data_IF_968523258676
#
_entry.id   IF_968523258676
#
_cell.length_a   1.000
_cell.length_b   1.000
_cell.length_c   1.000
_cell.angle_alpha   90.00
_cell.angle_beta   90.00
_cell.angle_gamma   90.00
#
_symmetry.space_group_name_H-M   'P 1'
#
loop_
_entity.id
_entity.type
_entity.pdbx_description
1 polymer ?
#
# COMPACT_ATOMS: atom_id res chain seq x y z
N UNK A 1 -3.81 -8.00 -21.35
CA UNK A 1 -4.74 -7.35 -20.31
C UNK A 1 -4.57 -8.61 -19.15
N UNK A 2 -4.59 -7.62 -17.85
CA UNK A 2 -4.34 -8.40 -16.34
C UNK A 2 -5.90 -9.35 -16.76
N UNK A 3 -5.41 -10.83 -16.41
CA UNK A 3 -6.29 -11.62 -15.58
C UNK A 3 -6.86 -11.42 -14.28
N UNK A 4 -7.80 -10.36 -13.98
CA UNK A 4 -8.16 -9.96 -12.81
C UNK A 4 -9.07 -11.21 -12.40
N UNK A 5 -9.11 -11.87 -11.28
CA UNK A 5 -9.27 -12.24 -10.44
C UNK A 5 -11.40 -11.67 -10.48
N UNK A 6 -12.00 -12.91 -10.88
CA UNK A 6 -13.57 -12.62 -10.79
C UNK A 6 -14.27 -13.40 -9.70
N UNK A 7 -13.80 -14.80 -9.64
CA UNK A 7 -14.74 -15.71 -8.60
C UNK A 7 -13.38 -16.36 -7.66
N UNK A 8 -13.89 -17.07 -6.38
CA UNK A 8 -13.03 -17.33 -5.44
C UNK A 8 -13.88 -17.99 -5.01
N UNK A 9 -13.73 -19.65 -4.65
CA UNK A 9 -15.01 -20.27 -4.08
C UNK A 9 -14.09 -21.88 -3.86
N UNK A 10 -14.68 -22.25 -2.79
CA UNK A 10 -14.58 -23.70 -2.26
C UNK A 10 -15.75 -25.16 -2.43
N UNK A 11 -15.20 -25.91 -2.57
CA UNK A 11 -15.78 -27.59 -2.17
C UNK A 11 -15.38 -28.27 -1.21
N UNK A 12 -15.48 -29.01 -1.10
CA UNK A 12 -14.87 -30.10 0.50
C UNK A 12 -13.43 -30.59 -0.15
N UNK A 13 -13.12 -30.19 -1.03
CA UNK A 13 -11.50 -30.54 -1.18
C UNK A 13 -10.89 -29.57 -1.58
N UNK A 14 -11.12 -29.03 -2.32
CA UNK A 14 -10.10 -27.71 -3.19
C UNK A 14 -11.10 -26.55 -2.98
N UNK A 15 -10.22 -25.58 -2.95
CA UNK A 15 -10.07 -24.01 -3.36
C UNK A 15 -9.82 -23.78 -4.43
N UNK A 16 -10.95 -22.94 -5.67
CA UNK A 16 -10.69 -22.41 -7.09
C UNK A 16 -10.53 -20.81 -7.12
N UNK A 17 -10.13 -20.66 -8.03
CA UNK A 17 -9.95 -18.96 -8.60
C UNK A 17 -10.42 -19.12 -10.09
N UNK A 18 -11.09 -18.04 -10.22
CA UNK A 18 -11.17 -17.89 -11.76
C UNK A 18 -11.28 -16.53 -12.18
N UNK A 19 -10.26 -16.31 -13.12
CA UNK A 19 -10.17 -15.20 -13.68
C UNK A 19 -11.46 -14.57 -14.78
N UNK A 20 -11.37 -13.15 -15.06
CA UNK A 20 -12.14 -12.54 -15.40
C UNK A 20 -12.89 -13.23 -17.24
N UNK A 21 -11.68 -13.40 -17.89
CA UNK A 21 -11.32 -14.34 -18.62
C UNK A 21 -11.79 -15.79 -18.82
N UNK A 22 -12.26 -16.62 -17.89
CA UNK A 22 -12.43 -17.65 -17.29
C UNK A 22 -11.74 -18.42 -17.26
N UNK A 23 -10.35 -18.17 -17.48
CA UNK A 23 -9.61 -19.58 -16.63
C UNK A 23 -9.80 -19.57 -15.24
N UNK A 24 -9.75 -21.26 -15.18
CA UNK A 24 -9.90 -21.79 -13.52
C UNK A 24 -8.45 -22.50 -13.47
N UNK A 25 -8.20 -22.66 -12.11
CA UNK A 25 -7.14 -22.53 -11.17
C UNK A 25 -7.90 -22.97 -9.93
N UNK A 26 -6.98 -24.17 -9.53
CA UNK A 26 -7.50 -24.90 -8.16
C UNK A 26 -6.25 -25.60 -7.19
N UNK A 27 -5.91 -25.06 -6.13
CA UNK A 27 -5.96 -25.67 -4.84
C UNK A 27 -6.57 -26.97 -4.20
N UNK A 28 -5.95 -28.25 -4.05
CA UNK A 28 -6.47 -29.25 -3.04
C UNK A 28 -5.77 -28.89 -1.78
N UNK A 29 -7.26 -28.81 -0.86
CA UNK A 29 -6.49 -28.48 1.07
C UNK A 29 -5.43 -29.29 1.23
N UNK A 30 -5.56 -30.47 0.78
CA UNK A 30 -4.56 -31.57 1.01
C UNK A 30 -2.69 -30.93 0.88
N UNK A 31 -2.97 -30.39 0.24
CA UNK A 31 -1.22 -29.71 -0.22
C UNK A 31 -0.71 -28.99 0.96
N UNK A 32 -1.54 -27.95 1.68
CA UNK A 32 -1.20 -27.37 3.13
C UNK A 32 -1.60 -28.08 4.47
N UNK A 33 -0.60 -28.58 5.24
CA UNK A 33 -0.67 -29.02 6.44
C UNK A 33 -2.40 -28.46 7.44
N UNK A 34 -1.91 -26.99 7.59
CA UNK A 34 -3.13 -26.27 8.19
C UNK A 34 -4.21 -26.48 7.36
N UNK A 35 -4.83 -26.34 6.13
CA UNK A 35 -5.66 -26.44 5.31
C UNK A 35 -6.23 -27.45 5.35
N UNK A 36 -5.22 -28.67 5.17
CA UNK A 36 -5.76 -30.02 5.51
C UNK A 36 -6.89 -30.77 6.70
N UNK A 37 -6.41 -29.79 7.42
CA UNK A 37 -6.57 -30.13 8.97
C UNK A 37 -8.01 -29.32 9.59
N UNK A 38 -8.20 -28.26 8.46
CA UNK A 38 -8.92 -26.95 8.99
C UNK A 38 -10.34 -28.00 8.82
N UNK A 39 -11.31 -27.12 9.53
CA UNK A 39 -13.08 -27.79 9.40
C UNK A 39 -13.34 -26.68 8.14
N UNK A 40 -14.51 -27.66 7.93
CA UNK A 40 -15.20 -26.64 6.38
C UNK A 40 -15.22 -25.21 6.74
N UNK A 41 -16.24 -24.59 7.84
CA UNK A 41 -16.11 -23.47 8.48
C UNK A 41 -14.55 -22.73 8.42
N UNK A 42 -13.65 -23.31 9.22
CA UNK A 42 -12.61 -22.43 8.91
C UNK A 42 -11.53 -22.27 7.20
N UNK A 43 -12.18 -23.65 6.50
CA UNK A 43 -11.60 -23.32 5.13
C UNK A 43 -12.64 -22.20 4.18
N UNK A 44 -13.36 -22.01 4.29
CA UNK A 44 -14.46 -20.78 4.39
C UNK A 44 -14.07 -19.60 4.35
N UNK A 45 -13.54 -19.69 5.51
CA UNK A 45 -13.36 -17.99 6.36
C UNK A 45 -12.06 -17.55 6.00
N UNK A 46 -12.03 -17.38 4.63
CA UNK A 46 -11.21 -16.51 4.09
C UNK A 46 -11.26 -15.41 3.79
N UNK A 47 -9.72 -14.31 3.54
CA UNK A 47 -9.72 -12.78 2.81
C UNK A 47 -8.87 -13.01 1.22
N UNK A 48 -10.08 -12.44 0.51
CA UNK A 48 -9.23 -11.82 -0.74
C UNK A 48 -8.14 -11.07 -0.22
N UNK A 49 -7.08 -11.14 -1.23
CA UNK A 49 -6.36 -9.68 -1.21
C UNK A 49 -5.92 -9.99 -3.07
N UNK A 50 -5.15 -8.80 -3.24
CA UNK A 50 -4.90 -8.86 -4.43
C UNK A 50 -4.13 -10.05 -5.21
N UNK A 51 -2.80 -10.23 -4.10
CA UNK A 51 -2.27 -11.28 -4.73
C UNK A 51 -2.47 -12.74 -4.28
N UNK A 52 -3.64 -12.92 -4.18
CA UNK A 52 -3.81 -14.51 -3.23
C UNK A 52 -5.11 -14.50 -2.35
N UNK A 53 -5.09 -15.48 -1.45
CA UNK A 53 -5.83 -16.12 -0.44
C UNK A 53 -5.52 -15.99 0.60
N UNK A 54 -5.75 -15.53 1.45
CA UNK A 54 -5.29 -15.09 3.27
C UNK A 54 -6.37 -16.18 4.58
N UNK A 55 -5.50 -17.27 4.72
CA UNK A 55 -6.51 -17.37 6.27
C UNK A 55 -6.18 -16.51 7.89
N UNK A 56 -7.01 -15.82 8.12
CA UNK A 56 -6.12 -15.18 9.31
C UNK A 56 -5.94 -16.30 10.42
N UNK A 57 -7.12 -17.17 10.66
CA UNK A 57 -7.02 -18.04 11.66
C UNK A 57 -6.17 -19.47 11.56
N UNK A 58 -5.85 -19.33 10.30
CA UNK A 58 -3.99 -20.53 10.69
C UNK A 58 -3.36 -20.16 9.65
N UNK A 59 -3.07 -18.79 9.63
CA UNK A 59 -2.19 -18.09 9.27
C UNK A 59 -1.54 -19.06 8.34
N UNK A 60 -2.29 -18.89 7.11
CA UNK A 60 -1.49 -19.85 5.77
C UNK A 60 -2.29 -18.39 4.62
N UNK A 61 -1.73 -18.60 3.70
CA UNK A 61 -1.89 -17.58 2.52
C UNK A 61 -1.46 -18.52 1.42
N UNK A 62 -2.03 -18.13 0.21
CA UNK A 62 -2.17 -19.45 -0.73
C UNK A 62 -2.26 -18.12 -2.23
N UNK A 63 -1.04 -17.65 -3.13
CA UNK A 63 -1.03 -16.79 -4.07
C UNK A 63 -1.60 -17.52 -5.09
N UNK A 64 -2.63 -16.60 -6.14
CA UNK A 64 -3.26 -16.60 -7.18
C UNK A 64 -2.16 -17.01 -8.51
N UNK A 65 -1.04 -16.65 -8.36
CA UNK A 65 0.09 -16.65 -9.18
C UNK A 65 0.64 -17.71 -9.29
N UNK A 66 1.05 -18.34 -8.06
CA UNK A 66 1.50 -19.96 -7.93
C UNK A 66 0.26 -20.89 -8.57
N UNK A 67 -1.58 -20.57 -8.17
CA UNK A 67 -2.25 -21.82 -8.44
C UNK A 67 -2.24 -21.94 -10.15
N UNK A 68 -1.98 -20.19 -10.42
CA UNK A 68 -2.39 -20.42 -11.91
C UNK A 68 -0.97 -20.77 -12.36
N UNK A 69 0.21 -21.17 -12.45
CA UNK A 69 1.05 -21.49 -12.85
C UNK A 69 1.23 -22.71 -12.43
N UNK A 70 1.25 -23.81 -11.45
CA UNK A 70 0.82 -24.87 -10.81
C UNK A 70 -0.17 -25.86 -11.64
N UNK A 71 -1.17 -24.89 -12.65
CA UNK A 71 -2.33 -25.14 -12.97
C UNK A 71 -1.57 -25.83 -14.59
N UNK A 72 -0.45 -25.24 -14.68
CA UNK A 72 -0.12 -24.73 -15.88
C UNK A 72 -0.63 -23.65 -16.94
N UNK A 73 -1.44 -22.89 -16.59
CA UNK A 73 -1.68 -22.07 -17.19
C UNK A 73 -1.39 -20.82 -17.55
N UNK A 74 0.03 -20.41 -16.62
CA UNK A 74 0.58 -19.86 -16.92
C UNK A 74 2.48 -20.61 -18.16
N UNK A 75 2.33 -20.06 -19.06
CA UNK A 75 3.69 -20.47 -19.96
C UNK A 75 4.76 -19.92 -19.44
N UNK A 76 5.86 -20.32 -18.32
CA UNK A 76 6.65 -19.65 -18.51
C UNK A 76 8.07 -19.38 -19.42
N UNK A 77 7.59 -19.69 -20.90
CA UNK A 77 8.77 -19.25 -22.01
C UNK A 77 8.37 -17.76 -22.09
N UNK A 78 10.12 -16.90 -22.09
CA UNK A 78 9.37 -15.08 -22.34
C UNK A 78 9.16 -15.20 -24.20
N UNK A 79 8.22 -15.72 -24.27
CA UNK A 79 7.69 -14.89 -25.95
C UNK A 79 6.98 -13.70 -25.71
N UNK A 80 7.15 -12.81 -26.21
CA UNK A 80 6.59 -10.93 -26.06
C UNK A 80 5.24 -11.31 -26.06
N UNK A 81 4.57 -12.64 -26.43
CA UNK A 81 3.29 -11.89 -26.44
C UNK A 81 2.16 -13.06 -25.24
N UNK A 82 3.25 -13.39 -24.48
CA UNK A 82 2.50 -14.33 -23.70
C UNK A 82 2.87 -14.25 -21.86
N UNK A 83 2.62 -13.44 -21.45
CA UNK A 83 2.39 -12.88 -19.97
C UNK A 83 1.31 -13.16 -19.46
N UNK A 84 1.06 -14.12 -18.41
CA UNK A 84 0.20 -14.40 -17.63
C UNK A 84 1.06 -12.58 -16.61
N UNK A 85 0.14 -11.81 -16.80
CA UNK A 85 0.11 -10.38 -15.94
C UNK A 85 -0.75 -10.48 -14.78
N UNK A 86 -0.68 -11.09 -13.74
CA UNK A 86 -0.53 -10.68 -12.64
C UNK A 86 0.23 -9.20 -12.83
N UNK A 87 -0.78 -8.13 -12.94
CA UNK A 87 -0.15 -6.71 -13.12
C UNK A 87 1.07 -6.58 -12.11
N UNK A 88 2.49 -6.46 -12.91
CA UNK A 88 3.36 -6.47 -11.81
C UNK A 88 3.32 -5.04 -11.01
N UNK A 89 3.36 -5.24 -9.43
CA UNK A 89 3.21 -3.61 -9.03
C UNK A 89 3.90 -2.94 -9.39
N UNK A 90 3.55 -2.04 -10.19
CA UNK A 90 4.53 -1.00 -10.98
C UNK A 90 5.28 -0.28 -9.73
N UNK A 91 6.17 -0.61 -9.58
CA UNK A 91 7.33 0.12 -9.06
C UNK A 91 7.58 1.45 -9.22
N UNK A 92 7.15 2.32 -8.93
CA UNK A 92 7.42 3.75 -8.87
C UNK A 92 8.96 4.15 -8.38
N UNK A 93 9.18 5.33 -9.31
CA UNK A 93 10.44 5.52 -8.30
C UNK A 93 10.73 7.41 -8.64
N UNK A 94 11.04 8.29 -7.80
CA UNK A 94 11.46 9.72 -7.98
C UNK A 94 12.82 9.64 -7.22
N UNK A 95 13.63 10.07 -7.98
CA UNK A 95 15.34 10.38 -7.60
C UNK A 95 15.02 12.26 -7.53
N UNK A 96 15.53 12.64 -6.76
CA UNK A 96 15.61 13.81 -6.03
C UNK A 96 16.96 13.82 -5.37
N UNK A 97 18.16 14.76 -6.46
CA UNK A 97 19.39 15.29 -6.43
C UNK A 97 19.46 16.17 -5.07
N UNK A 98 19.05 16.91 -4.98
CA UNK A 98 19.08 17.78 -3.88
C UNK A 98 17.64 18.80 -3.43
N UNK A 99 17.73 19.91 -2.35
CA UNK A 99 16.93 20.59 -1.80
C UNK A 99 15.65 21.36 -2.74
N UNK A 100 16.68 21.51 -4.04
CA UNK A 100 16.26 22.50 -5.33
C UNK A 100 15.30 21.94 -6.49
N UNK A 101 15.50 20.19 -6.14
CA UNK A 101 14.80 19.58 -6.94
C UNK A 101 13.36 19.13 -6.06
N UNK A 102 12.95 19.47 -5.38
CA UNK A 102 11.82 19.22 -4.24
C UNK A 102 10.54 19.52 -4.77
N UNK A 103 10.74 20.42 -5.71
CA UNK A 103 9.26 21.10 -6.05
C UNK A 103 9.15 20.33 -6.98
N UNK A 104 9.98 19.61 -8.49
CA UNK A 104 9.83 18.86 -9.48
C UNK A 104 8.92 17.62 -8.88
N UNK A 105 9.99 16.79 -8.10
CA UNK A 105 9.95 15.57 -7.26
C UNK A 105 8.13 15.66 -6.69
N UNK A 106 8.06 16.67 -5.83
CA UNK A 106 6.46 16.72 -5.19
C UNK A 106 5.31 16.70 -6.27
N UNK A 107 5.49 17.28 -7.56
CA UNK A 107 4.83 17.33 -8.73
C UNK A 107 4.32 15.97 -9.45
N UNK A 108 5.72 15.69 -9.52
CA UNK A 108 5.81 14.09 -10.13
C UNK A 108 4.77 13.28 -9.25
N UNK A 109 5.42 12.82 -8.05
CA UNK A 109 4.97 12.33 -6.95
C UNK A 109 3.13 12.09 -6.92
N UNK A 110 2.89 13.69 -6.60
CA UNK A 110 1.41 14.06 -6.76
C UNK A 110 0.61 13.58 -8.16
N UNK A 111 0.96 13.69 -9.24
CA UNK A 111 0.80 13.14 -10.52
C UNK A 111 0.82 11.85 -10.28
N UNK A 112 1.79 10.82 -10.17
CA UNK A 112 1.80 9.46 -9.88
C UNK A 112 0.81 8.73 -9.09
N UNK A 113 0.51 9.46 -7.56
CA UNK A 113 -0.70 8.96 -6.79
C UNK A 113 -1.83 8.73 -7.45
N UNK A 114 -2.35 10.12 -7.95
CA UNK A 114 -3.61 10.00 -8.40
C UNK A 114 -4.66 9.85 -6.97
N UNK A 115 -5.45 9.47 -7.27
CA UNK A 115 -6.28 9.58 -6.22
C UNK A 115 -6.43 9.11 -5.07
N UNK A 116 -5.01 8.48 -4.65
CA UNK A 116 -4.86 7.95 -3.35
C UNK A 116 -4.76 9.15 -2.54
N UNK A 117 -5.73 9.02 -1.18
CA UNK A 117 -5.71 9.61 -0.20
C UNK A 117 -4.72 9.04 1.44
N UNK A 118 -4.58 7.88 1.07
CA UNK A 118 -3.66 7.52 2.07
C UNK A 118 -2.24 7.56 1.87
N UNK A 119 -1.17 8.12 2.10
CA UNK A 119 -0.01 8.29 2.28
C UNK A 119 1.07 7.55 3.64
N UNK A 120 1.70 6.65 3.68
CA UNK A 120 2.78 6.65 4.81
C UNK A 120 3.79 6.27 4.36
N UNK A 121 5.22 7.25 4.83
CA UNK A 121 6.41 7.48 4.62
C UNK A 121 7.15 6.46 5.52
N UNK A 122 7.77 5.19 5.08
CA UNK A 122 8.68 4.68 5.82
C UNK A 122 9.85 5.31 5.30
N UNK A 123 10.61 5.57 6.71
CA UNK A 123 12.22 6.03 6.01
C UNK A 123 12.87 6.19 7.24
N UNK A 124 14.57 5.75 7.56
CA UNK A 124 15.04 6.29 8.93
C UNK A 124 15.17 7.62 9.51
N UNK A 125 15.03 7.96 10.26
CA UNK A 125 15.67 9.02 10.60
C UNK A 125 16.87 10.00 10.47
N UNK A 126 16.15 11.74 9.75
CA UNK A 126 17.37 12.30 8.86
C UNK A 126 16.85 11.85 7.50
N UNK A 127 16.38 10.91 6.80
CA UNK A 127 16.16 10.31 5.69
C UNK A 127 15.33 11.83 4.83
N UNK A 128 14.83 12.19 5.16
CA UNK A 128 13.81 13.86 4.75
C UNK A 128 12.50 13.53 4.37
N UNK A 129 12.03 13.00 5.41
CA UNK A 129 10.32 12.83 5.33
C UNK A 129 9.73 13.83 5.44
N UNK A 130 9.74 14.47 6.57
CA UNK A 130 9.51 16.21 6.69
C UNK A 130 9.68 17.17 5.91
N UNK A 131 10.72 17.74 5.06
CA UNK A 131 10.87 17.91 4.37
C UNK A 131 10.12 17.48 2.68
N UNK A 132 9.79 16.80 2.38
CA UNK A 132 9.37 16.05 1.29
C UNK A 132 7.80 16.07 1.47
N UNK A 133 7.06 15.64 2.88
CA UNK A 133 5.62 16.31 2.87
C UNK A 133 5.53 17.61 3.31
N UNK A 134 6.71 18.68 3.38
CA UNK A 134 6.45 20.31 3.61
C UNK A 134 6.62 20.62 2.19
N UNK A 135 6.92 19.92 0.63
CA UNK A 135 7.16 20.37 -0.38
C UNK A 135 5.94 19.52 -1.15
N UNK A 136 5.49 18.82 -1.07
CA UNK A 136 3.99 18.47 -1.20
C UNK A 136 2.93 19.16 -0.79
N UNK A 137 3.07 19.59 0.57
CA UNK A 137 1.99 20.67 1.23
C UNK A 137 2.08 22.03 0.47
N UNK A 138 3.50 22.64 0.43
CA UNK A 138 3.52 23.40 -0.23
C UNK A 138 3.39 23.75 -1.82
N UNK A 139 3.42 22.49 -2.68
CA UNK A 139 2.70 22.04 -4.07
C UNK A 139 1.80 22.12 -4.41
N UNK A 140 0.69 21.30 -3.18
CA UNK A 140 -0.80 21.65 -3.09
C UNK A 140 -1.23 22.93 -2.56
N UNK A 141 -0.66 24.18 -2.62
CA UNK A 141 -0.72 25.36 -2.05
C UNK A 141 -0.86 25.49 -0.56
N UNK A 142 -0.71 24.59 0.08
CA UNK A 142 -0.49 25.62 1.54
C UNK A 142 0.12 26.66 2.05
N UNK A 143 -0.35 27.83 2.80
CA UNK A 143 0.60 28.67 2.93
C UNK A 143 1.68 28.15 3.36
N UNK A 144 3.15 28.94 3.32
CA UNK A 144 4.47 28.70 3.92
C UNK A 144 4.23 28.97 5.46
N UNK A 145 3.86 30.05 5.68
CA UNK A 145 4.02 30.36 6.87
C UNK A 145 2.47 29.30 8.26
N UNK A 146 1.90 27.93 7.66
CA UNK A 146 1.16 27.24 8.36
C UNK A 146 1.93 25.92 8.31
N UNK A 147 2.66 25.69 7.04
CA UNK A 147 3.53 24.60 7.34
C UNK A 147 4.51 24.20 8.24
N UNK A 148 4.34 23.48 9.62
CA UNK A 148 5.11 23.51 10.26
C UNK A 148 5.43 21.80 10.33
N UNK A 149 5.93 21.28 11.14
CA UNK A 149 6.28 19.47 11.17
C UNK A 149 5.65 19.14 12.68
N UNK A 150 4.55 18.64 12.47
CA UNK A 150 3.64 17.82 13.90
C UNK A 150 4.64 17.58 14.65
N UNK A 151 5.87 17.50 15.09
CA UNK A 151 6.17 16.59 16.04
C UNK A 151 6.14 16.99 17.58
N UNK A 152 4.84 18.20 17.70
CA UNK A 152 4.37 18.45 19.31
C UNK A 152 3.10 18.25 18.87
N UNK A 153 2.27 18.02 17.80
CA UNK A 153 0.52 18.44 17.80
C UNK A 153 0.22 16.84 17.24
N UNK A 154 1.28 15.85 16.78
CA UNK A 154 1.07 14.33 16.08
C UNK A 154 0.52 15.01 14.59
N UNK A 155 -0.66 15.82 14.70
CA UNK A 155 -1.23 15.65 13.56
C UNK A 155 -1.56 17.52 13.31
N UNK A 156 -1.17 17.51 12.10
CA UNK A 156 -1.53 19.15 11.57
C UNK A 156 -2.33 19.35 10.44
N UNK A 157 -3.58 19.90 10.43
CA UNK A 157 -4.81 19.96 9.52
C UNK A 157 -4.19 21.15 8.79
N UNK A 158 -4.32 21.07 7.66
CA UNK A 158 -4.22 22.23 6.14
C UNK A 158 -4.95 22.30 5.82
N UNK A 159 -5.42 23.49 5.16
CA UNK A 159 -5.85 23.64 3.80
C UNK A 159 -5.02 23.82 2.42
N UNK A 160 -5.62 23.09 1.45
CA UNK A 160 -4.99 23.13 0.24
C UNK A 160 -5.37 25.03 -0.63
N UNK A 161 -4.60 24.88 -1.80
CA UNK A 161 -4.70 26.23 -2.36
C UNK A 161 -6.55 26.00 -3.06
N UNK A 162 -7.00 25.00 -3.13
CA UNK A 162 -8.26 24.64 -3.81
C UNK A 162 -9.48 25.06 -2.65
N UNK A 163 -8.84 24.76 -0.65
CA UNK A 163 -9.77 24.52 0.03
C UNK A 163 -9.90 23.84 0.80
N UNK A 164 -9.56 22.39 -0.22
CA UNK A 164 -9.73 21.33 0.67
C UNK A 164 -8.81 20.67 1.88
N UNK A 165 -9.25 20.74 2.76
CA UNK A 165 -8.67 19.89 3.59
C UNK A 165 -7.22 18.56 3.46
N UNK A 166 -6.02 19.18 4.48
CA UNK A 166 -5.66 17.75 4.12
C UNK A 166 -4.49 17.69 5.99
N UNK A 167 -4.63 16.56 5.72
CA UNK A 167 -3.86 16.33 7.26
C UNK A 167 -2.03 15.47 7.01
N UNK A 168 -1.44 15.84 7.80
CA UNK A 168 -0.03 15.54 8.28
C UNK A 168 0.39 14.66 9.43
N UNK A 169 0.12 14.08 9.35
CA UNK A 169 0.48 13.00 10.84
C UNK A 169 2.19 13.06 11.07
N UNK A 170 3.01 12.62 11.86
CA UNK A 170 4.14 12.17 12.42
C UNK A 170 3.93 11.66 13.93
N UNK A 171 4.14 10.24 13.83
CA UNK A 171 3.96 9.10 15.17
C UNK A 171 5.02 8.80 15.25
N UNK A 172 6.15 9.79 15.50
CA UNK A 172 7.42 9.04 15.96
C UNK A 172 7.29 9.32 17.68
N UNK A 173 6.60 9.85 18.53
CA UNK A 173 6.11 9.95 19.63
C UNK A 173 5.18 9.10 19.91
N UNK A 174 4.53 8.21 19.50
CA UNK A 174 3.38 7.30 20.30
C UNK A 174 4.37 6.25 20.03
N UNK A 175 3.64 5.95 21.40
CA UNK A 175 4.74 4.90 22.11
C UNK A 175 3.42 3.32 22.38
N UNK A 176 2.32 4.18 22.15
CA UNK A 176 0.87 2.77 22.33
C UNK A 176 -0.05 3.07 21.39
N UNK A 177 -0.56 2.25 20.63
CA UNK A 177 -1.57 2.09 19.76
C UNK A 177 -2.44 3.02 20.07
N UNK A 178 -3.44 3.10 21.62
CA UNK A 178 -4.13 3.42 21.92
C UNK A 178 -3.97 5.32 21.91
N UNK A 179 -2.97 5.88 21.93
CA UNK A 179 -2.62 7.14 21.95
C UNK A 179 -3.03 7.89 20.56
N UNK A 180 -3.32 7.01 19.26
CA UNK A 180 -3.85 6.52 17.96
C UNK A 180 -5.48 6.78 17.88
N UNK A 181 -5.22 6.05 18.90
CA UNK A 181 -7.19 6.28 19.18
C UNK A 181 -7.50 7.46 19.63
N UNK A 182 -7.20 7.86 20.77
CA UNK A 182 -7.40 8.91 21.16
C UNK A 182 -7.54 10.58 20.80
N UNK A 183 -6.71 10.59 19.53
CA UNK A 183 -6.23 11.70 18.99
C UNK A 183 -7.51 11.22 17.66
N UNK A 184 -8.66 10.59 17.53
CA UNK A 184 -9.33 10.43 16.23
C UNK A 184 -8.84 9.77 15.10
N UNK A 185 -8.14 9.04 15.52
CA UNK A 185 -7.09 8.72 13.66
C UNK A 185 -8.40 8.25 12.74
N UNK A 186 -8.91 7.19 13.13
CA UNK A 186 -10.19 7.00 12.35
C UNK A 186 -11.19 8.16 11.69
N UNK A 187 -11.23 8.83 12.40
CA UNK A 187 -12.02 9.86 11.87
C UNK A 187 -11.65 11.11 10.45
N UNK A 188 -10.11 10.72 10.49
CA UNK A 188 -9.19 12.06 9.48
C UNK A 188 -8.97 10.66 8.36
N UNK A 189 -9.09 9.11 8.48
CA UNK A 189 -8.48 8.13 7.27
C UNK A 189 -9.92 8.26 6.56
N UNK A 190 -10.76 8.29 7.22
CA UNK A 190 -11.83 7.96 6.73
C UNK A 190 -12.62 9.27 6.35
N UNK A 191 -12.12 10.14 6.08
CA UNK A 191 -12.64 11.91 5.84
C UNK A 191 -12.47 11.90 4.04
N UNK A 192 -11.86 11.07 3.69
CA UNK A 192 -11.64 11.09 2.29
C UNK A 192 -10.60 11.97 1.95
N UNK A 193 -10.00 12.87 2.96
CA UNK A 193 -8.96 14.01 2.53
C UNK A 193 -7.65 13.30 2.12
N UNK A 194 -6.46 14.38 1.81
CA UNK A 194 -5.08 13.54 1.83
C UNK A 194 -4.84 13.47 3.27
N UNK A 195 -4.57 12.55 3.60
CA UNK A 195 -3.24 12.06 4.47
C UNK A 195 -2.09 11.39 4.47
N UNK A 196 -0.89 12.48 5.01
CA UNK A 196 0.21 12.22 4.84
C UNK A 196 0.87 11.85 5.98
N UNK A 197 1.12 10.69 6.19
CA UNK A 197 1.79 9.84 7.37
C UNK A 197 3.36 9.51 7.61
N UNK A 198 3.82 10.29 8.41
CA UNK A 198 5.34 9.96 9.06
C UNK A 198 5.72 9.30 9.80
N UNK A 199 6.27 8.00 9.99
CA UNK A 199 6.80 7.00 10.98
C UNK A 199 5.61 5.98 11.15
N UNK A 200 4.64 5.89 10.29
CA UNK A 200 3.71 4.94 10.17
C UNK A 200 4.32 3.33 10.62
N UNK A 201 5.49 2.72 11.08
CA UNK A 201 5.77 2.00 11.82
C UNK A 201 5.42 1.90 12.80
N UNK A 202 4.70 2.73 13.67
CA UNK A 202 4.72 2.88 15.45
C UNK A 202 2.45 2.58 15.48
N UNK A 203 2.03 2.64 14.21
CA UNK A 203 0.72 2.48 14.17
C UNK A 203 0.37 1.61 12.80
N UNK A 204 1.24 1.03 12.56
CA UNK A 204 1.04 -0.04 11.13
C UNK A 204 -0.11 -1.27 11.17
N UNK A 205 -0.42 -1.35 12.51
CA UNK A 205 -1.47 -2.40 12.99
C UNK A 205 -3.05 -1.30 12.49
N UNK A 206 -2.77 0.05 12.56
CA UNK A 206 -3.83 0.65 12.25
C UNK A 206 -4.41 1.04 10.55
N UNK A 207 -3.22 1.30 10.29
CA UNK A 207 -3.52 1.21 8.60
C UNK A 207 -4.44 0.63 8.12
N UNK A 208 -5.03 1.13 7.06
CA UNK A 208 -5.98 0.59 6.22
C UNK A 208 -5.22 0.25 5.20
N UNK A 209 -5.98 -1.08 4.69
CA UNK A 209 -4.94 -1.81 3.51
C UNK A 209 -4.26 -1.21 2.29
N UNK A 210 -5.67 -0.09 1.76
CA UNK A 210 -5.25 0.67 0.97
C UNK A 210 -4.38 2.28 0.82
N UNK A 211 -3.34 1.62 2.27
CA UNK A 211 -2.73 3.02 2.22
C UNK A 211 -1.83 2.53 1.32
N UNK A 212 -1.12 3.80 0.41
CA UNK A 212 0.54 3.97 -0.56
C UNK A 212 1.68 4.02 0.62
N UNK A 213 2.50 2.65 0.78
CA UNK A 213 3.59 2.85 1.35
C UNK A 213 4.87 3.38 0.63
N UNK A 214 5.09 4.39 0.52
CA UNK A 214 6.43 5.09 0.44
C UNK A 214 7.47 4.84 1.12
N UNK A 215 8.34 4.76 0.73
CA UNK A 215 9.70 4.23 0.83
C UNK A 215 10.72 5.52 0.33
N UNK A 216 11.17 6.10 0.85
CA UNK A 216 12.34 7.06 1.27
C UNK A 216 13.95 6.46 1.64
N UNK A 217 14.70 6.36 0.50
CA UNK A 217 16.13 5.83 0.50
C UNK A 217 17.42 6.85 0.30
N UNK A 218 18.03 7.09 1.01
CA UNK A 218 19.24 8.02 1.18
C UNK A 218 20.66 6.87 0.48
N UNK A 219 20.94 7.80 -0.82
CA UNK A 219 21.34 7.55 -1.57
C UNK A 219 23.28 7.77 -1.11
N UNK A 220 23.89 6.81 -1.69
CA UNK A 220 25.65 7.16 -0.88
C UNK A 220 26.38 9.33 -1.43
N UNK A 221 25.30 9.46 -2.69
CA UNK A 221 25.41 10.77 -3.04
C UNK A 221 25.08 11.63 -2.54
N UNK A 222 24.17 11.41 -1.26
CA UNK A 222 22.86 12.10 -0.73
C UNK A 222 22.29 12.49 -1.10
N UNK A 223 21.46 12.23 -2.63
CA UNK A 223 20.64 11.99 -3.19
C UNK A 223 19.28 11.43 -2.29
N UNK A 224 18.57 11.56 -2.60
CA UNK A 224 17.28 10.33 -2.37
C UNK A 224 16.47 9.85 -3.41
N UNK A 225 15.88 8.85 -3.11
CA UNK A 225 15.23 8.09 -4.12
C UNK A 225 13.66 7.72 -2.96
N UNK A 226 12.78 8.00 -3.50
CA UNK A 226 11.38 7.87 -3.45
C UNK A 226 10.82 6.27 -3.88
N UNK A 227 10.58 5.44 -3.10
CA UNK A 227 9.76 4.08 -4.22
C UNK A 227 8.54 3.86 -3.50
N UNK A 228 7.43 3.22 -4.28
CA UNK A 228 6.38 2.66 -3.97
C UNK A 228 5.78 1.77 -4.80
N UNK A 229 5.12 0.84 -4.63
CA UNK A 229 3.87 -0.09 -5.50
C UNK A 229 2.54 0.41 -5.80
N UNK A 230 2.07 0.28 -7.09
CA UNK A 230 0.99 0.74 -6.96
C UNK A 230 -0.20 -0.17 -6.10
N UNK A 231 -0.81 0.77 -5.43
CA UNK A 231 -2.13 -0.14 -4.26
C UNK A 231 -2.97 -0.26 -4.88
N UNK A 232 -3.13 -0.10 -6.59
CA UNK A 232 -4.13 -0.07 -7.10
C UNK A 232 -5.07 -1.71 -7.46
N UNK A 233 -5.95 -2.27 -7.15
CA UNK A 233 -7.08 -3.34 -6.99
C UNK A 233 -7.49 -3.11 -8.21
#
# INVERSE_FOLDING_TARGET
MPHLIDKVWTDDERIYARTKDGLVASYAFAQWERLKNASKEQRNDFHLSYGGIHWPQLDEDLSFEGMFHDAGLCDITPSEDSVCFFPEKQLHQIHIRDLQDLDRAAGEFLEAIGDNKLIAFYAPMGAGKTTFTTAVCKRLGVSEDAVSSPTFAIVNEYRTGSGEPMYHFDFYRIERLEEAYDIGLYDYLDSGSLCLMEWPENIEELLPEQTLKVHIRVNPDNSRTLSWEDGRL
#
